data_IF_087658827250
#
_entry.id   IF_087658827250
#
_cell.length_a   1.000
_cell.length_b   1.000
_cell.length_c   1.000
_cell.angle_alpha   90.00
_cell.angle_beta   90.00
_cell.angle_gamma   90.00
#
_symmetry.space_group_name_H-M   'P 1'
#
loop_
_entity.id
_entity.type
_entity.pdbx_description
1 polymer ?
#
# COMPACT_ATOMS: atom_id res chain seq x y z
N UNK A 1 15.31 -33.95 27.85
CA UNK A 1 15.63 -34.22 26.19
C UNK A 1 14.75 -35.09 25.71
N UNK A 2 13.75 -34.85 24.59
CA UNK A 2 13.03 -35.61 23.62
C UNK A 2 13.24 -34.94 22.12
N UNK A 3 14.61 -35.41 21.43
CA UNK A 3 14.23 -35.29 20.02
C UNK A 3 12.78 -34.03 19.09
N UNK A 4 13.42 -32.78 18.46
CA UNK A 4 12.75 -32.45 17.48
C UNK A 4 12.58 -33.43 16.18
N UNK A 5 10.97 -33.46 15.12
CA UNK A 5 11.50 -33.37 14.15
C UNK A 5 9.93 -31.94 13.88
N UNK A 6 10.33 -30.94 13.56
CA UNK A 6 9.39 -30.06 12.72
C UNK A 6 10.28 -30.26 11.04
N UNK A 7 9.02 -31.28 10.23
CA UNK A 7 9.50 -31.33 9.24
C UNK A 7 8.28 -30.75 8.54
N UNK A 8 8.12 -29.30 8.38
CA UNK A 8 6.81 -28.40 8.19
C UNK A 8 7.28 -28.59 6.23
N UNK A 9 6.82 -29.31 5.28
CA UNK A 9 6.92 -29.35 4.29
C UNK A 9 5.74 -28.34 3.66
N UNK A 10 5.75 -27.82 2.68
CA UNK A 10 4.84 -26.80 1.96
C UNK A 10 3.25 -27.22 1.49
N UNK A 11 2.47 -28.42 2.25
CA UNK A 11 1.56 -29.14 1.31
C UNK A 11 0.34 -29.72 2.29
N UNK A 12 0.65 -29.68 3.14
CA UNK A 12 0.05 -31.13 4.40
C UNK A 12 -1.60 -30.51 4.75
N UNK A 13 -2.15 -31.39 4.81
CA UNK A 13 -3.22 -31.81 5.02
C UNK A 13 -3.57 -32.01 6.69
N UNK A 14 -3.66 -31.36 7.07
CA UNK A 14 -4.31 -31.84 8.92
C UNK A 14 -5.37 -32.04 9.17
N UNK A 15 -5.66 -33.25 10.35
CA UNK A 15 -6.72 -33.60 10.65
C UNK A 15 -7.26 -32.40 11.68
N UNK A 16 -8.35 -33.13 12.25
CA UNK A 16 -9.13 -32.17 13.42
C UNK A 16 -7.89 -32.17 14.66
N UNK A 17 -7.25 -32.93 14.93
CA UNK A 17 -6.92 -33.64 16.05
C UNK A 17 -5.55 -32.94 16.36
N UNK A 18 -4.41 -33.14 14.96
CA UNK A 18 -3.33 -32.29 14.84
C UNK A 18 -3.41 -30.86 14.98
N UNK A 19 -4.63 -30.00 14.45
CA UNK A 19 -4.93 -28.71 14.35
C UNK A 19 -5.13 -27.88 15.78
N UNK A 20 -6.57 -28.97 16.45
CA UNK A 20 -6.60 -28.91 17.78
C UNK A 20 -5.27 -28.93 18.93
N UNK A 21 -4.12 -29.40 18.84
CA UNK A 21 -2.90 -29.94 19.55
C UNK A 21 -2.07 -28.70 19.00
N UNK A 22 -2.01 -27.92 17.66
CA UNK A 22 -1.18 -26.90 17.26
C UNK A 22 -1.95 -25.70 17.85
N UNK A 23 -3.28 -25.60 17.58
CA UNK A 23 -3.88 -24.13 18.59
C UNK A 23 -4.16 -24.36 19.66
N UNK A 24 -3.86 -25.60 20.48
CA UNK A 24 -3.40 -25.95 21.89
C UNK A 24 -5.59 -25.57 22.67
N UNK A 25 -6.49 -26.21 21.72
CA UNK A 25 -7.69 -26.31 21.85
C UNK A 25 -7.97 -27.69 22.09
N UNK A 26 -9.50 -27.52 22.21
CA UNK A 26 -10.01 -29.13 22.67
C UNK A 26 -10.56 -29.52 20.82
N UNK A 27 -10.48 -30.56 20.56
CA UNK A 27 -10.75 -31.16 18.92
C UNK A 27 -12.67 -30.48 18.79
N UNK A 28 -13.13 -30.68 19.81
CA UNK A 28 -14.76 -30.23 19.75
C UNK A 28 -15.01 -28.37 18.98
N UNK A 29 -13.92 -27.93 19.83
CA UNK A 29 -13.89 -26.39 19.34
C UNK A 29 -13.67 -26.30 17.67
N UNK A 30 -12.43 -27.30 17.38
CA UNK A 30 -12.27 -27.14 15.97
C UNK A 30 -13.10 -27.71 15.05
N UNK A 31 -13.93 -28.08 15.08
CA UNK A 31 -14.94 -29.01 14.77
C UNK A 31 -16.44 -28.10 14.63
N UNK A 32 -16.14 -26.98 15.41
CA UNK A 32 -17.72 -26.17 16.06
C UNK A 32 -17.20 -24.79 14.85
N UNK A 33 -15.91 -24.70 14.39
CA UNK A 33 -15.35 -23.53 13.70
C UNK A 33 -15.48 -24.01 12.22
N UNK A 34 -15.04 -25.40 11.73
CA UNK A 34 -15.33 -25.97 10.41
C UNK A 34 -17.04 -26.02 10.40
N UNK A 35 -17.67 -26.10 11.35
CA UNK A 35 -19.57 -26.35 10.89
C UNK A 35 -19.65 -24.74 10.87
N UNK A 36 -19.16 -23.58 11.67
CA UNK A 36 -19.82 -22.50 11.20
C UNK A 36 -19.28 -22.07 10.59
N UNK A 37 -18.22 -22.50 9.40
CA UNK A 37 -17.07 -21.61 8.24
C UNK A 37 -16.27 -20.65 9.36
N UNK A 38 -16.04 -20.67 9.75
CA UNK A 38 -15.11 -20.01 10.60
C UNK A 38 -13.73 -20.09 10.47
N UNK A 39 -13.51 -21.78 10.12
CA UNK A 39 -12.19 -21.88 9.48
C UNK A 39 -12.34 -22.55 8.52
N UNK A 40 -11.64 -22.43 7.37
CA UNK A 40 -12.44 -23.69 5.99
C UNK A 40 -11.37 -25.04 6.50
N UNK A 41 -12.04 -25.93 5.61
CA UNK A 41 -11.66 -27.37 5.35
C UNK A 41 -12.68 -27.97 4.40
N UNK A 42 -11.69 -29.13 4.08
CA UNK A 42 -12.27 -29.94 2.92
C UNK A 42 -12.63 -31.58 4.15
N UNK A 43 -14.12 -31.67 3.58
CA UNK A 43 -14.16 -32.82 4.03
C UNK A 43 -13.81 -33.86 3.17
N UNK A 44 -12.85 -34.77 3.58
CA UNK A 44 -12.36 -36.35 2.60
C UNK A 44 -12.69 -37.51 3.91
N UNK A 45 -13.93 -38.30 2.57
CA UNK A 45 -14.66 -39.28 3.68
C UNK A 45 -15.39 -39.00 4.73
N UNK A 46 -15.17 -39.39 5.50
CA UNK A 46 -15.72 -39.24 6.79
C UNK A 46 -15.38 -37.99 7.85
N UNK A 47 -13.80 -37.75 7.61
CA UNK A 47 -13.24 -37.16 8.23
C UNK A 47 -12.77 -35.51 8.20
N UNK A 48 -12.58 -34.41 8.75
CA UNK A 48 -12.12 -32.86 8.06
C UNK A 48 -10.28 -33.15 8.06
N UNK A 49 -10.35 -32.24 6.52
CA UNK A 49 -8.74 -32.10 6.74
C UNK A 49 -8.59 -30.23 6.13
N UNK A 50 -7.73 -30.07 6.71
CA UNK A 50 -7.59 -28.41 7.01
C UNK A 50 -6.04 -28.32 6.76
N UNK A 51 -5.72 -27.52 5.52
CA UNK A 51 -4.79 -26.54 4.61
C UNK A 51 -4.07 -26.84 6.25
N UNK A 52 -2.53 -26.56 6.09
CA UNK A 52 -1.76 -26.15 7.13
C UNK A 52 -1.88 -24.48 6.94
N UNK A 53 -1.77 -24.17 5.55
CA UNK A 53 -2.16 -22.64 5.51
C UNK A 53 -3.19 -22.03 5.91
N UNK A 54 -4.45 -22.74 6.09
CA UNK A 54 -5.60 -21.97 6.94
C UNK A 54 -5.40 -22.32 8.13
N UNK A 55 -4.44 -23.00 8.86
CA UNK A 55 -4.41 -23.21 10.19
C UNK A 55 -3.65 -22.08 10.57
N UNK A 56 -2.39 -21.78 10.19
CA UNK A 56 -1.55 -20.80 10.36
C UNK A 56 -1.99 -19.09 10.05
N UNK A 57 -3.06 -18.96 8.91
CA UNK A 57 -3.60 -17.97 8.61
C UNK A 57 -4.93 -17.42 9.99
N UNK A 58 -5.36 -18.40 10.43
CA UNK A 58 -7.00 -18.32 11.94
C UNK A 58 -6.07 -18.33 12.64
N UNK A 59 -4.78 -18.49 12.94
CA UNK A 59 -4.01 -18.75 14.19
C UNK A 59 -3.03 -17.33 14.05
N UNK A 60 -2.79 -16.89 13.11
CA UNK A 60 -2.35 -15.08 13.06
C UNK A 60 -0.99 -15.55 12.45
N UNK A 61 -0.47 -16.52 12.54
CA UNK A 61 0.81 -17.10 12.25
C UNK A 61 1.45 -16.89 10.92
N UNK A 62 0.50 -16.53 10.03
CA UNK A 62 0.50 -16.23 8.45
C UNK A 62 0.87 -14.74 8.83
N UNK A 63 1.48 -14.35 9.36
CA UNK A 63 2.16 -12.83 9.12
C UNK A 63 3.54 -13.09 8.57
N UNK A 64 3.71 -14.81 7.64
CA UNK A 64 4.42 -14.37 6.82
C UNK A 64 4.61 -15.41 5.91
N UNK A 65 3.78 -14.54 4.83
CA UNK A 65 3.22 -15.61 3.82
C UNK A 65 4.04 -14.83 2.27
N UNK A 66 5.60 -15.29 2.50
CA UNK A 66 6.13 -15.11 1.40
C UNK A 66 7.41 -14.21 2.04
N UNK A 67 8.84 -14.91 1.92
CA UNK A 67 10.06 -14.00 1.96
C UNK A 67 10.03 -13.29 0.77
N UNK A 68 9.21 -12.29 1.05
CA UNK A 68 9.40 -10.86 0.29
C UNK A 68 10.15 -9.80 1.23
N UNK A 69 10.33 -8.82 0.92
CA UNK A 69 10.76 -7.36 1.89
C UNK A 69 9.27 -7.09 2.49
N UNK A 70 9.48 -6.96 3.43
CA UNK A 70 8.29 -6.16 3.91
C UNK A 70 8.23 -4.52 3.18
N UNK A 71 6.92 -4.05 2.89
CA UNK A 71 6.75 -2.67 2.45
C UNK A 71 7.26 -1.75 2.94
N UNK A 72 8.11 -1.26 3.72
CA UNK A 72 9.10 -0.54 4.66
C UNK A 72 10.64 -0.96 4.13
N UNK A 73 10.85 -2.09 3.95
CA UNK A 73 12.17 -2.53 3.36
C UNK A 73 12.21 -2.22 1.77
N UNK A 74 11.04 -2.40 0.86
CA UNK A 74 11.16 -2.45 -0.13
C UNK A 74 11.34 -0.67 -0.57
N UNK A 75 10.61 -0.03 0.30
CA UNK A 75 10.24 1.35 0.11
C UNK A 75 12.25 2.74 0.77
N UNK A 76 12.63 1.52 1.44
CA UNK A 76 13.57 1.72 2.18
C UNK A 76 15.16 1.44 1.06
N UNK A 77 15.10 0.08 0.37
CA UNK A 77 16.05 -0.51 -0.21
C UNK A 77 16.10 -0.28 -1.38
N UNK A 78 15.18 0.59 -2.42
CA UNK A 78 15.08 0.81 -3.98
C UNK A 78 14.51 2.11 -4.48
N UNK A 79 14.40 3.09 -3.73
CA UNK A 79 14.22 4.21 -3.98
C UNK A 79 14.97 5.79 -4.18
N UNK A 80 15.40 6.15 -4.98
CA UNK A 80 16.03 7.19 -5.96
C UNK A 80 15.40 8.43 -6.12
N UNK A 81 15.24 9.32 -6.43
CA UNK A 81 14.81 10.15 -6.95
C UNK A 81 15.64 10.72 -8.18
N UNK A 82 15.02 11.14 -9.36
CA UNK A 82 13.19 10.91 -9.17
C UNK A 82 12.32 9.66 -8.95
N UNK A 83 11.46 9.66 -8.41
CA UNK A 83 10.33 8.66 -8.79
C UNK A 83 9.13 8.65 -8.30
N UNK A 84 8.37 7.99 -9.30
CA UNK A 84 6.32 8.21 -9.34
C UNK A 84 6.26 6.64 -9.29
N UNK A 85 5.83 6.28 -7.79
CA UNK A 85 5.63 5.01 -7.73
C UNK A 85 3.99 5.31 -7.58
N UNK A 86 3.65 4.42 -8.60
CA UNK A 86 2.03 4.17 -8.81
C UNK A 86 1.77 2.39 -7.60
N UNK A 87 1.06 3.10 -6.49
CA UNK A 87 0.13 1.77 -5.50
C UNK A 87 -1.32 1.82 -6.21
N UNK A 88 -1.68 0.41 -6.27
CA UNK A 88 -3.24 0.22 -6.50
C UNK A 88 -3.95 -0.24 -5.38
N UNK A 89 -4.85 0.37 -4.47
CA UNK A 89 -5.45 0.11 -3.41
C UNK A 89 -6.86 -0.55 -3.71
N UNK A 90 -7.50 -1.48 -2.92
CA UNK A 90 -8.96 -1.83 -3.27
C UNK A 90 -9.95 -1.47 -2.40
N UNK A 91 -9.53 -0.23 -1.52
CA UNK A 91 -10.33 0.50 -0.41
C UNK A 91 -9.34 2.02 -0.15
N UNK A 92 -10.53 2.63 -0.09
CA UNK A 92 -9.49 4.19 0.75
C UNK A 92 -9.44 3.70 2.19
N UNK A 93 -9.35 3.54 2.82
CA UNK A 93 -9.01 3.19 4.30
C UNK A 93 -7.84 2.68 3.51
N UNK A 94 -7.01 1.75 3.51
CA UNK A 94 -5.57 1.12 2.72
C UNK A 94 -5.00 2.20 2.51
N UNK A 95 -4.97 3.76 1.76
CA UNK A 95 -4.50 4.36 1.27
C UNK A 95 -3.82 5.29 2.29
N UNK A 96 -4.47 5.44 3.20
CA UNK A 96 -4.13 6.26 4.98
C UNK A 96 -2.59 5.20 5.16
N UNK A 97 -3.06 4.05 5.66
CA UNK A 97 -1.99 3.28 6.08
C UNK A 97 -0.48 2.85 5.11
N UNK A 98 -0.92 3.01 3.57
CA UNK A 98 0.20 2.98 2.90
C UNK A 98 1.03 4.68 2.51
N UNK A 99 0.12 5.65 2.77
CA UNK A 99 0.85 6.81 3.08
C UNK A 99 1.37 6.65 4.47
N UNK A 100 0.72 6.85 5.53
CA UNK A 100 1.70 7.07 6.56
C UNK A 100 3.23 6.15 6.38
N UNK A 101 2.80 4.89 6.30
CA UNK A 101 4.30 4.14 6.36
C UNK A 101 5.43 4.62 5.13
N UNK A 102 4.95 4.87 4.29
CA UNK A 102 5.74 5.77 3.25
C UNK A 102 6.13 6.92 3.61
N UNK A 103 5.58 7.78 4.15
CA UNK A 103 5.96 8.79 4.84
C UNK A 103 7.21 8.78 6.00
N UNK A 104 6.83 7.77 6.78
CA UNK A 104 7.53 7.43 8.17
C UNK A 104 9.01 6.47 7.57
N UNK A 105 8.72 6.46 6.58
CA UNK A 105 10.54 6.00 5.60
C UNK A 105 11.08 7.16 5.29
N UNK A 106 9.74 8.19 4.71
CA UNK A 106 11.29 9.72 4.48
C UNK A 106 11.62 10.35 5.44
N UNK A 107 10.90 10.00 7.01
CA UNK A 107 11.50 10.81 8.12
C UNK A 107 12.60 10.11 8.66
N UNK A 108 12.27 8.99 8.27
CA UNK A 108 13.78 8.12 9.53
C UNK A 108 14.97 8.27 8.26
N UNK A 109 14.32 8.57 6.92
CA UNK A 109 15.70 9.11 6.15
C UNK A 109 15.87 10.52 6.21
N UNK A 110 15.33 11.64 6.71
CA UNK A 110 15.67 12.69 7.53
C UNK A 110 14.83 13.93 6.03
N UNK A 111 13.99 13.13 5.44
CA UNK A 111 13.64 14.21 4.19
C UNK A 111 12.21 14.81 4.81
N UNK A 112 12.17 16.08 4.09
CA UNK A 112 11.17 16.76 4.11
C UNK A 112 9.86 15.88 3.64
N UNK A 113 8.70 16.03 4.22
CA UNK A 113 6.89 15.12 3.67
C UNK A 113 6.62 16.28 3.08
N UNK A 114 5.53 15.58 2.28
CA UNK A 114 4.50 16.77 1.30
C UNK A 114 3.43 15.39 1.54
N UNK A 115 2.20 16.00 1.77
CA UNK A 115 0.30 15.27 1.35
C UNK A 115 -0.01 16.23 0.41
N UNK A 116 -0.68 15.76 -0.39
CA UNK A 116 -1.62 16.43 -1.70
C UNK A 116 -2.65 15.36 -1.66
N UNK A 117 -3.78 16.69 -0.56
CA UNK A 117 -4.85 15.80 -0.45
C UNK A 117 -5.65 15.92 -1.36
N UNK A 118 -6.79 14.81 -2.48
CA UNK A 118 -7.66 15.05 -3.28
C UNK A 118 -9.22 15.15 -2.70
N UNK A 119 -9.43 13.90 -2.66
CA UNK A 119 -11.03 13.26 -2.08
C UNK A 119 -10.87 13.58 -0.85
N UNK A 120 -9.56 13.09 0.30
CA UNK A 120 -9.53 13.63 1.81
C UNK A 120 -9.58 14.87 2.21
N UNK A 121 -10.13 15.07 3.44
CA UNK A 121 -9.84 16.27 4.12
C UNK A 121 -8.44 16.54 4.85
N UNK A 122 -7.84 17.32 4.68
CA UNK A 122 -6.72 17.48 5.77
C UNK A 122 -6.82 16.96 7.11
N UNK A 123 -7.86 17.75 7.53
CA UNK A 123 -8.26 17.12 9.11
C UNK A 123 -7.89 15.56 9.11
N UNK A 124 -8.88 15.15 8.58
CA UNK A 124 -8.67 13.81 8.42
C UNK A 124 -7.33 13.10 8.19
N UNK A 125 -6.52 13.26 7.23
CA UNK A 125 -5.18 13.11 6.78
C UNK A 125 -4.28 13.01 7.98
N UNK A 126 -4.40 14.51 9.04
CA UNK A 126 -3.96 14.43 10.32
C UNK A 126 -4.30 13.33 10.93
N UNK A 127 -5.38 13.17 11.40
CA UNK A 127 -6.12 12.39 12.55
C UNK A 127 -5.60 10.88 12.26
N UNK A 128 -5.27 10.42 11.03
CA UNK A 128 -4.95 9.23 10.42
C UNK A 128 -3.54 8.66 10.34
N UNK A 129 -2.63 9.96 9.96
CA UNK A 129 -1.33 9.78 10.27
C UNK A 129 -0.95 10.18 11.78
N UNK A 130 -1.63 10.74 12.50
CA UNK A 130 -1.43 10.56 13.87
C UNK A 130 -1.68 9.34 14.85
N UNK A 131 -2.76 8.90 14.17
CA UNK A 131 -2.90 7.55 14.94
C UNK A 131 -2.39 6.62 14.31
N UNK A 132 -1.52 6.66 13.13
CA UNK A 132 -0.79 5.49 12.75
C UNK A 132 0.95 5.70 13.03
N UNK A 133 1.35 7.34 14.22
CA UNK A 133 2.24 7.26 15.00
C UNK A 133 2.91 8.46 14.67
N UNK A 134 2.80 9.04 13.14
CA UNK A 134 3.55 10.51 12.77
C UNK A 134 2.99 11.35 14.05
N UNK A 135 4.41 12.18 14.45
CA UNK A 135 4.80 13.23 14.81
C UNK A 135 4.00 14.98 14.60
N UNK A 136 2.35 14.42 13.70
CA UNK A 136 2.31 15.54 12.75
C UNK A 136 2.21 16.84 13.29
N UNK A 137 1.40 17.19 14.24
CA UNK A 137 1.61 18.58 15.01
C UNK A 137 3.25 19.57 14.65
N UNK A 138 4.28 18.09 15.43
CA UNK A 138 5.55 18.64 15.57
C UNK A 138 6.30 18.80 14.10
N UNK A 139 6.07 18.12 12.85
CA UNK A 139 6.55 18.12 11.96
C UNK A 139 5.72 19.34 10.79
N UNK A 140 4.63 19.70 11.32
CA UNK A 140 3.90 20.94 10.50
C UNK A 140 4.61 22.28 11.46
N UNK A 141 4.50 22.50 12.23
CA UNK A 141 5.30 23.43 13.43
C UNK A 141 6.69 23.88 12.62
N UNK A 142 7.57 22.84 12.25
CA UNK A 142 8.79 23.08 11.94
C UNK A 142 9.22 23.27 10.27
N UNK A 143 7.49 22.94 9.97
CA UNK A 143 7.75 22.80 8.14
C UNK A 143 8.43 21.46 7.21
N UNK A 144 8.19 21.10 8.23
CA UNK A 144 8.79 19.54 7.97
C UNK A 144 7.81 18.47 7.04
N UNK A 145 6.67 18.77 7.53
CA UNK A 145 5.20 18.27 6.87
C UNK A 145 4.43 19.10 6.45
N UNK A 146 3.99 19.08 4.66
CA UNK A 146 2.95 20.35 4.41
C UNK A 146 2.00 19.23 3.87
N UNK A 147 0.46 19.96 4.44
CA UNK A 147 -0.43 19.64 3.51
C UNK A 147 -0.67 20.45 2.51
N UNK A 148 -1.43 19.89 1.08
CA UNK A 148 -1.96 20.92 0.21
C UNK A 148 -3.34 20.44 -0.43
N UNK A 149 -3.88 20.89 -0.85
CA UNK A 149 -5.69 20.37 -0.94
C UNK A 149 -5.13 20.47 -2.91
N UNK A 150 -4.90 19.20 -3.67
CA UNK A 150 -4.45 19.52 -4.90
C UNK A 150 -6.13 19.10 -5.46
N UNK A 151 -7.15 18.56 -4.73
CA UNK A 151 -8.18 18.57 -5.35
C UNK A 151 -8.56 19.76 -5.76
N UNK A 152 -8.79 21.02 -4.89
CA UNK A 152 -9.50 21.67 -5.12
C UNK A 152 -8.74 22.64 -6.68
N UNK A 153 -6.73 22.60 -6.19
CA UNK A 153 -6.03 23.17 -6.86
C UNK A 153 -6.23 22.63 -8.53
N UNK A 154 -5.97 21.53 -9.15
CA UNK A 154 -7.06 20.75 -9.89
C UNK A 154 -8.14 21.37 -10.50
N UNK A 155 -9.35 21.68 -9.75
CA UNK A 155 -10.63 22.02 -9.96
C UNK A 155 -10.81 23.69 -10.42
N UNK A 156 -9.39 24.34 -9.96
CA UNK A 156 -9.15 25.89 -9.89
C UNK A 156 -8.54 25.82 -11.11
N UNK A 157 -7.02 25.57 -11.47
CA UNK A 157 -6.67 25.25 -12.59
C UNK A 157 -5.89 24.09 -13.34
N UNK A 158 -6.92 23.25 -13.29
CA UNK A 158 -6.20 21.51 -13.71
C UNK A 158 -4.99 21.49 -13.16
N UNK A 159 -4.19 20.57 -14.11
CA UNK A 159 -2.72 19.80 -13.79
C UNK A 159 -1.76 20.91 -13.66
N UNK A 160 -1.64 21.87 -14.57
CA UNK A 160 -1.07 23.00 -14.22
C UNK A 160 -0.85 23.40 -12.18
N UNK A 161 -2.16 23.31 -11.67
CA UNK A 161 -2.14 24.15 -10.65
C UNK A 161 -1.61 22.62 -9.64
N UNK A 162 -1.85 21.41 -9.80
CA UNK A 162 -1.34 20.91 -9.31
C UNK A 162 0.38 20.49 -9.25
N UNK A 163 0.49 20.69 -10.86
CA UNK A 163 2.13 20.69 -10.99
C UNK A 163 2.72 21.78 -10.27
N UNK A 164 2.30 23.24 -10.36
CA UNK A 164 3.12 23.87 -9.46
C UNK A 164 3.25 23.79 -7.96
N UNK A 165 2.01 23.23 -7.37
CA UNK A 165 2.13 22.74 -5.96
C UNK A 165 3.42 22.06 -5.83
N UNK A 166 3.71 20.97 -6.24
CA UNK A 166 4.70 19.77 -6.48
C UNK A 166 5.83 20.61 -6.77
N UNK A 167 6.16 21.92 -7.31
CA UNK A 167 7.47 22.52 -7.28
C UNK A 167 7.62 23.47 -6.47
N UNK A 168 6.37 24.49 -5.69
CA UNK A 168 6.69 25.04 -5.11
C UNK A 168 7.11 24.12 -3.96
N UNK A 169 6.71 22.89 -3.81
CA UNK A 169 7.35 22.12 -2.48
C UNK A 169 8.56 21.93 -2.56
N UNK A 170 9.15 21.28 -3.52
CA UNK A 170 10.68 20.85 -3.81
C UNK A 170 11.44 22.07 -3.97
N UNK A 171 11.10 22.96 -4.39
CA UNK A 171 11.76 24.34 -4.11
C UNK A 171 12.15 25.05 -2.78
N UNK A 172 11.19 24.28 -1.62
CA UNK A 172 11.61 24.27 -0.25
C UNK A 172 12.82 23.51 0.21
N UNK A 173 12.81 22.62 -0.07
CA UNK A 173 13.58 21.10 -0.27
C UNK A 173 15.33 21.65 -0.12
N UNK A 174 16.10 21.61 0.91
CA UNK A 174 17.16 21.81 1.25
C UNK A 174 18.63 21.42 0.35
N UNK A 175 20.08 21.30 0.27
CA UNK A 175 20.69 20.68 -0.67
C UNK A 175 21.21 19.54 -0.32
N UNK A 176 21.06 18.47 -0.64
CA UNK A 176 21.16 16.65 -0.06
C UNK A 176 19.67 16.25 0.44
N UNK A 177 18.66 16.92 0.55
CA UNK A 177 17.72 16.13 0.75
C UNK A 177 16.41 16.13 -0.74
N UNK A 178 16.16 15.58 -0.20
CA UNK A 178 14.33 14.70 -1.85
C UNK A 178 13.29 15.18 -0.86
N UNK A 179 12.11 15.52 -2.13
CA UNK A 179 10.76 15.51 -1.02
C UNK A 179 10.39 13.87 -1.59
N UNK A 180 9.71 13.53 -0.05
CA UNK A 180 8.78 13.21 -0.05
C UNK A 180 7.38 12.98 -0.13
N UNK A 181 6.62 12.53 -1.32
CA UNK A 181 5.39 13.31 -1.49
C UNK A 181 4.56 12.11 -1.51
N UNK A 182 3.08 12.33 -1.17
CA UNK A 182 2.20 11.47 -1.78
C UNK A 182 0.75 12.27 -2.41
N UNK A 183 0.32 11.84 -3.16
CA UNK A 183 -0.97 12.02 -3.46
C UNK A 183 -1.76 10.98 -4.19
N UNK A 184 -3.30 10.77 -3.74
CA UNK A 184 -4.01 9.73 -3.82
C UNK A 184 -5.18 10.25 -4.95
N UNK A 185 -5.60 9.12 -5.58
CA UNK A 185 -6.92 9.43 -6.44
C UNK A 185 -7.30 8.53 -6.27
N UNK A 186 -9.55 8.08 -6.36
CA UNK A 186 -9.67 6.95 -6.36
C UNK A 186 -10.35 6.93 -7.96
N UNK A 187 -10.59 5.96 -8.73
CA UNK A 187 -10.70 6.04 -10.45
C UNK A 187 -12.21 6.14 -10.75
N UNK A 188 -13.25 6.21 -9.66
CA UNK A 188 -14.28 6.52 -9.67
C UNK A 188 -14.79 7.72 -9.84
N UNK A 189 -13.32 8.75 -9.55
CA UNK A 189 -13.79 10.36 -10.09
C UNK A 189 -13.55 11.24 -11.34
N UNK A 190 -12.95 9.69 -11.91
CA UNK A 190 -12.83 10.36 -13.27
C UNK A 190 -13.57 9.50 -14.66
N UNK A 191 -14.81 8.93 -14.36
CA UNK A 191 -15.31 8.05 -14.90
C UNK A 191 -16.04 8.46 -15.91
N UNK A 192 -15.79 9.85 -16.12
CA UNK A 192 -16.55 10.87 -16.89
C UNK A 192 -15.48 11.14 -18.03
N UNK A 193 -14.11 10.76 -17.92
CA UNK A 193 -12.93 10.53 -19.00
C UNK A 193 -12.18 9.97 -18.50
N UNK A 194 -11.33 8.60 -18.33
CA UNK A 194 -10.16 8.17 -17.98
C UNK A 194 -8.90 8.56 -18.93
N UNK A 195 -9.28 9.63 -20.05
CA UNK A 195 -8.22 10.22 -20.41
C UNK A 195 -7.74 11.23 -19.76
N UNK A 196 -8.61 11.80 -19.25
CA UNK A 196 -7.87 13.31 -18.33
C UNK A 196 -7.18 12.53 -17.31
N UNK A 197 -6.96 11.42 -16.65
CA UNK A 197 -7.19 10.84 -15.25
C UNK A 197 -5.36 10.61 -15.99
N UNK A 198 -5.19 9.84 -17.69
CA UNK A 198 -4.07 9.64 -18.45
C UNK A 198 -3.66 10.63 -18.34
N UNK A 199 -3.65 11.41 -18.70
CA UNK A 199 -3.39 12.96 -19.56
C UNK A 199 -2.55 13.69 -18.46
N UNK A 200 -3.20 14.07 -17.05
CA UNK A 200 -2.74 14.12 -16.04
C UNK A 200 -1.33 13.38 -15.20
N UNK A 201 -1.84 12.03 -15.15
CA UNK A 201 -0.55 11.14 -14.97
C UNK A 201 0.86 11.38 -15.56
N UNK A 202 0.26 11.49 -16.97
CA UNK A 202 1.85 11.25 -17.90
C UNK A 202 1.90 13.07 -17.55
N UNK A 203 1.25 14.02 -17.66
CA UNK A 203 1.61 15.38 -17.18
C UNK A 203 2.56 15.37 -16.04
N UNK A 204 1.78 14.90 -14.63
CA UNK A 204 2.54 15.06 -13.30
C UNK A 204 4.29 13.98 -13.78
N UNK A 205 3.92 12.72 -14.37
CA UNK A 205 5.26 11.91 -14.16
C UNK A 205 6.34 12.99 -15.02
N UNK A 206 6.03 13.41 -16.28
CA UNK A 206 6.83 14.41 -16.76
C UNK A 206 7.52 15.69 -15.89
N UNK A 207 6.41 15.93 -15.39
CA UNK A 207 7.28 17.23 -14.31
C UNK A 207 7.79 16.78 -13.17
N UNK A 208 8.09 15.50 -12.64
CA UNK A 208 8.73 14.79 -11.56
C UNK A 208 10.32 14.32 -12.11
N UNK A 209 10.31 13.98 -13.27
CA UNK A 209 11.72 13.58 -14.23
C UNK A 209 12.61 14.23 -13.95
N UNK A 210 12.19 15.76 -13.36
CA UNK A 210 12.68 16.97 -13.50
C UNK A 210 13.22 17.31 -12.03
N UNK A 211 12.35 17.16 -10.83
CA UNK A 211 12.59 17.55 -9.61
C UNK A 211 13.24 16.25 -8.85
N UNK A 212 13.46 16.60 -7.57
CA UNK A 212 14.19 16.01 -6.33
C UNK A 212 13.06 15.28 -5.73
N UNK A 213 12.44 14.76 -6.19
CA UNK A 213 11.21 13.78 -5.50
C UNK A 213 10.98 12.34 -5.35
N UNK A 214 10.47 11.90 -4.37
CA UNK A 214 10.21 10.67 -3.99
C UNK A 214 8.61 10.60 -4.06
N UNK A 215 7.98 10.01 -5.31
CA UNK A 215 6.30 10.41 -4.74
C UNK A 215 5.76 8.92 -5.20
N UNK A 216 5.00 8.86 -4.07
CA UNK A 216 3.57 8.25 -4.26
C UNK A 216 2.13 8.11 -4.90
N UNK A 217 2.03 7.40 -5.34
CA UNK A 217 0.90 7.40 -6.32
C UNK A 217 0.10 6.31 -6.03
N UNK A 218 -1.08 6.50 -5.06
CA UNK A 218 -2.03 5.82 -4.58
C UNK A 218 -3.00 5.67 -5.42
N UNK A 219 -3.69 4.70 -6.07
CA UNK A 219 -4.98 4.47 -6.93
C UNK A 219 -6.23 3.69 -6.14
N UNK A 220 -7.23 4.17 -6.26
CA UNK A 220 -8.09 3.23 -5.45
C UNK A 220 -9.08 2.83 -6.53
N UNK A 221 -9.18 1.39 -6.51
CA UNK A 221 -9.93 0.45 -7.60
C UNK A 221 -11.05 0.07 -6.64
N UNK A 222 -12.42 1.19 -6.72
CA UNK A 222 -13.73 0.62 -6.19
C UNK A 222 -14.50 -0.70 -7.10
N UNK A 223 -14.23 -0.73 -8.45
CA UNK A 223 -14.15 -1.66 -9.21
C UNK A 223 -13.66 -2.12 -10.52
N UNK A 224 -13.59 -3.54 -10.58
CA UNK A 224 -12.56 -4.39 -11.70
C UNK A 224 -13.19 -4.25 -12.36
N UNK A 225 -13.25 -3.96 -13.89
CA UNK A 225 -13.90 -4.70 -15.16
C UNK A 225 -13.11 -4.55 -16.19
N UNK A 226 -12.93 -5.08 -17.22
CA UNK A 226 -12.24 -5.57 -18.32
C UNK A 226 -11.64 -3.78 -18.90
N UNK A 227 -12.66 -2.61 -19.05
CA UNK A 227 -12.19 -0.75 -19.10
C UNK A 227 -11.07 -0.79 -18.54
N UNK A 228 -11.56 -1.16 -16.97
CA UNK A 228 -10.73 -0.62 -15.89
C UNK A 228 -9.07 -1.53 -15.84
N UNK A 229 -9.33 -2.66 -16.10
CA UNK A 229 -8.25 -2.86 -16.44
C UNK A 229 -7.01 -2.67 -17.76
N UNK A 230 -7.74 -2.21 -18.30
CA UNK A 230 -6.34 -1.74 -19.59
C UNK A 230 -6.29 -0.36 -19.59
N UNK A 231 -6.76 0.36 -18.62
CA UNK A 231 -6.78 1.73 -17.93
C UNK A 231 -5.29 1.73 -16.90
N UNK A 232 -5.54 0.59 -16.03
CA UNK A 232 -4.41 0.56 -15.13
C UNK A 232 -3.14 -0.31 -15.85
N UNK A 233 -3.37 -0.93 -16.96
CA UNK A 233 -2.31 -0.94 -17.54
C UNK A 233 -1.01 0.03 -18.18
N UNK A 234 -2.22 0.81 -19.12
CA UNK A 234 -2.07 2.44 -19.04
C UNK A 234 -1.19 3.57 -18.23
N UNK A 235 -1.39 3.15 -16.83
CA UNK A 235 -0.91 4.17 -16.04
C UNK A 235 0.46 3.52 -15.43
N UNK A 236 0.21 1.96 -15.52
CA UNK A 236 1.51 1.63 -15.01
C UNK A 236 2.84 2.09 -16.05
N UNK A 237 1.98 2.18 -16.82
CA UNK A 237 3.23 2.96 -18.25
C UNK A 237 3.47 4.50 -18.20
N UNK A 238 3.19 5.12 -17.34
CA UNK A 238 2.86 6.48 -17.10
C UNK A 238 3.80 6.65 -15.71
N UNK A 239 4.21 5.93 -15.11
CA UNK A 239 4.85 5.80 -14.02
C UNK A 239 6.08 4.83 -14.19
N UNK A 240 7.55 5.62 -13.06
CA UNK A 240 8.88 4.78 -13.32
C UNK A 240 8.87 3.53 -12.21
N UNK A 241 7.49 3.30 -11.71
CA UNK A 241 7.61 2.05 -10.73
C UNK A 241 5.90 1.80 -10.45
N UNK A 242 5.72 0.69 -10.24
CA UNK A 242 5.06 0.16 -9.90
C UNK A 242 4.65 -0.71 -8.72
N UNK A 243 4.08 -0.61 -7.30
CA UNK A 243 3.95 -1.59 -6.32
C UNK A 243 2.92 -2.12 -6.22
N UNK A 244 3.36 -3.38 -5.93
CA UNK A 244 1.53 -4.62 -6.12
C UNK A 244 1.36 -5.02 -4.73
N UNK A 245 1.36 -4.72 -4.03
CA UNK A 245 0.53 -5.38 -2.38
C UNK A 245 -0.19 -6.85 -2.63
N UNK A 246 0.18 -7.98 -3.03
CA UNK A 246 -0.04 -9.28 -2.94
C UNK A 246 0.03 -9.86 -1.79
N UNK A 247 -0.87 -9.81 -1.04
CA UNK A 247 -0.91 -11.01 0.22
C UNK A 247 0.55 -10.64 0.98
N UNK A 248 0.76 -9.94 1.33
CA UNK A 248 1.80 -9.38 2.67
C UNK A 248 3.25 -9.72 1.58
N UNK A 249 3.13 -9.96 0.49
CA UNK A 249 4.76 -10.22 -0.59
C UNK A 249 4.41 -8.74 -1.27
N UNK A 250 4.89 -7.94 -0.84
CA UNK A 250 4.96 -6.66 -1.82
C UNK A 250 6.21 -6.60 -3.02
N UNK A 251 5.35 -6.37 -4.19
CA UNK A 251 6.39 -6.29 -5.12
C UNK A 251 6.28 -4.90 -5.74
N UNK A 252 7.77 -4.50 -6.18
CA UNK A 252 8.03 -2.94 -7.01
C UNK A 252 8.60 -3.57 -8.56
N UNK A 253 8.09 -3.61 -9.23
CA UNK A 253 8.22 -2.98 -10.60
C UNK A 253 9.07 -2.00 -11.06
N UNK A 254 9.89 -2.04 -11.24
CA UNK A 254 10.81 -0.38 -12.13
C UNK A 254 10.64 -0.94 -13.73
N UNK A 255 10.46 0.57 -14.58
CA UNK A 255 10.18 0.50 -15.70
C UNK A 255 11.67 0.25 -15.98
N UNK A 256 11.69 -0.67 -17.31
CA UNK A 256 13.06 -0.87 -18.11
C UNK A 256 13.18 0.36 -18.84
N UNK A 257 14.27 1.46 -19.17
CA UNK A 257 14.20 2.21 -19.66
C UNK A 257 15.62 2.49 -20.33
#
# INVERSE_FOLDING_TARGET
MRTGVLKLNNKALLTVDEVADFLRVAPNTVYRWLRSGKIKGTKIGKEWRISQSVVDEFAGLNTTGGRGPSLQQLLDANLTAPEHILVMQSNREDVFVLQADFLKVGLEAGHPLFVGAWWQSIADLRTHFAAAGLPVEQLEESGRLVFEDLGAAYQLRGVAGVIEIWQAQTKRVTAGHVLWGTGSHCLSDWTSSYQALIHFEHQLHRAFETLPVIALCPCVLDHVNQSNFELLMRLVSHHSSALFNANESPILLKAVN
#
